data_IF_355802581485
#
_entry.id   IF_355802581485
#
_cell.length_a   1.000
_cell.length_b   1.000
_cell.length_c   1.000
_cell.angle_alpha   90.00
_cell.angle_beta   90.00
_cell.angle_gamma   90.00
#
_symmetry.space_group_name_H-M   'P 1'
#
loop_
_entity.id
_entity.type
_entity.pdbx_description
1 polymer ?
#
# COMPACT_ATOMS: atom_id res chain seq x y z
N UNK A 1 4.83 23.19 21.54
CA UNK A 1 4.87 21.60 21.54
C UNK A 1 5.41 21.07 20.66
N UNK A 2 6.69 20.26 20.30
CA UNK A 2 7.96 19.97 19.46
C UNK A 2 7.79 18.18 19.21
N UNK A 3 7.16 18.13 18.13
CA UNK A 3 6.59 16.87 17.81
C UNK A 3 7.78 15.94 16.90
N UNK A 4 8.88 14.86 17.56
CA UNK A 4 9.37 14.25 16.73
C UNK A 4 8.78 13.43 16.08
N UNK A 5 9.33 13.16 14.59
CA UNK A 5 8.76 12.41 13.83
C UNK A 5 9.69 11.33 13.51
N UNK A 6 9.38 9.79 13.92
CA UNK A 6 10.32 8.66 13.48
C UNK A 6 9.58 8.19 12.22
N UNK A 7 10.24 7.76 10.96
CA UNK A 7 10.17 7.66 9.82
C UNK A 7 11.51 7.04 8.69
N UNK A 8 11.63 6.34 8.12
CA UNK A 8 12.48 6.52 6.68
C UNK A 8 12.00 7.40 6.18
N UNK A 9 13.37 8.12 5.37
CA UNK A 9 12.32 9.34 4.60
C UNK A 9 13.16 9.38 3.30
N UNK A 10 12.70 9.81 2.36
CA UNK A 10 14.01 10.19 1.00
C UNK A 10 15.14 10.30 1.64
N UNK A 11 16.00 9.57 0.44
CA UNK A 11 16.08 8.92 -0.54
C UNK A 11 15.82 7.30 -0.77
N UNK A 12 15.37 6.92 0.55
CA UNK A 12 14.55 5.40 0.89
C UNK A 12 14.01 5.23 0.15
N UNK A 13 13.93 4.05 -0.97
CA UNK A 13 12.83 3.55 -2.31
C UNK A 13 11.41 3.08 -1.22
N UNK A 14 10.77 3.58 -0.53
CA UNK A 14 9.65 3.16 -0.15
C UNK A 14 8.48 4.37 0.04
N UNK A 15 6.93 3.66 0.07
CA UNK A 15 5.89 4.40 -0.04
C UNK A 15 5.55 5.32 1.37
N UNK A 16 6.54 4.39 2.36
CA UNK A 16 6.32 5.32 4.00
C UNK A 16 7.52 6.29 4.13
N UNK A 17 8.71 6.14 2.83
CA UNK A 17 9.08 7.88 3.14
C UNK A 17 8.49 8.39 1.96
N UNK A 18 8.18 8.33 1.02
CA UNK A 18 7.35 9.87 0.37
C UNK A 18 6.36 9.80 1.16
N UNK A 19 5.34 9.36 1.81
CA UNK A 19 4.46 9.87 2.69
C UNK A 19 4.70 10.54 4.06
N UNK A 20 5.88 10.11 4.93
CA UNK A 20 6.50 10.83 5.60
C UNK A 20 7.23 12.08 5.25
N UNK A 21 7.76 12.36 4.34
CA UNK A 21 7.83 13.52 3.79
C UNK A 21 6.83 14.18 3.46
N UNK A 22 5.92 14.16 2.86
CA UNK A 22 4.29 14.49 2.22
C UNK A 22 4.09 15.29 3.83
N UNK A 23 3.48 14.36 4.80
CA UNK A 23 3.17 14.70 6.26
C UNK A 23 4.32 15.80 6.68
N UNK A 24 5.65 15.22 7.04
CA UNK A 24 6.38 16.13 7.76
C UNK A 24 6.00 17.49 7.21
N UNK A 25 6.11 17.81 5.94
CA UNK A 25 6.07 19.30 5.17
C UNK A 25 3.97 20.04 5.73
N UNK A 26 3.52 19.09 5.73
CA UNK A 26 2.10 19.52 6.25
C UNK A 26 2.04 19.59 7.91
N UNK A 27 2.27 18.84 8.50
CA UNK A 27 2.30 19.19 10.33
C UNK A 27 3.27 20.35 10.51
N UNK A 28 4.55 20.68 10.12
CA UNK A 28 5.20 21.99 10.01
C UNK A 28 4.76 23.29 9.69
N UNK A 29 3.24 23.29 8.77
CA UNK A 29 2.63 24.30 8.73
C UNK A 29 1.84 24.74 10.30
N UNK A 30 1.75 23.57 11.01
CA UNK A 30 1.26 23.82 12.24
C UNK A 30 1.69 24.06 13.49
N UNK A 31 2.59 23.68 13.75
CA UNK A 31 4.03 23.89 14.76
C UNK A 31 5.19 23.17 14.32
N UNK A 32 6.22 23.22 15.49
CA UNK A 32 7.38 22.82 15.38
C UNK A 32 7.49 21.09 15.00
N UNK A 33 8.27 20.43 14.43
CA UNK A 33 8.18 19.21 13.59
C UNK A 33 9.44 18.90 13.69
N UNK A 34 10.58 17.91 14.22
CA UNK A 34 11.81 17.70 13.84
C UNK A 34 11.84 16.09 13.38
N UNK A 35 12.82 15.41 12.88
CA UNK A 35 13.27 14.81 12.76
C UNK A 35 14.13 13.72 13.67
N UNK A 36 13.59 12.54 13.98
CA UNK A 36 14.24 11.79 15.28
C UNK A 36 15.01 12.79 15.97
N UNK A 37 14.78 13.28 16.90
CA UNK A 37 14.97 14.17 17.86
C UNK A 37 15.13 13.54 19.08
N UNK A 38 16.20 14.10 19.78
CA UNK A 38 16.66 13.02 21.01
C UNK A 38 15.44 13.32 22.26
N UNK A 39 14.61 14.72 22.26
CA UNK A 39 13.78 14.57 23.26
C UNK A 39 12.56 15.80 22.06
N UNK A 40 11.55 15.25 22.74
CA UNK A 40 10.25 15.97 21.90
C UNK A 40 8.93 15.69 23.11
N UNK A 41 8.14 16.39 22.68
CA UNK A 41 6.22 16.33 23.91
C UNK A 41 5.78 15.43 23.62
N UNK A 42 5.80 14.95 22.01
CA UNK A 42 4.84 13.67 21.54
C UNK A 42 6.13 13.30 20.25
N UNK A 43 6.16 11.77 20.37
CA UNK A 43 6.69 10.84 19.11
C UNK A 43 5.05 10.87 18.41
N UNK A 44 5.99 10.25 16.69
CA UNK A 44 4.97 10.35 15.78
C UNK A 44 6.02 9.36 15.39
N UNK A 45 5.63 7.99 15.18
CA UNK A 45 6.15 6.63 14.90
C UNK A 45 5.79 5.90 13.82
N UNK A 46 6.32 6.02 12.49
CA UNK A 46 5.87 5.45 11.29
C UNK A 46 6.15 4.13 11.14
N UNK A 47 5.41 2.81 11.14
CA UNK A 47 5.82 1.38 11.28
C UNK A 47 5.06 0.63 9.91
N UNK A 48 5.97 -0.20 9.26
CA UNK A 48 5.34 -1.02 7.50
C UNK A 48 6.23 -1.91 8.09
N UNK A 49 5.84 -3.19 7.32
CA UNK A 49 6.32 -4.14 7.11
C UNK A 49 7.99 -4.23 6.33
N UNK A 50 8.83 -3.66 6.63
CA UNK A 50 9.90 -3.27 6.29
C UNK A 50 11.41 -3.32 7.24
N UNK A 51 12.34 -3.68 7.14
CA UNK A 51 13.76 -3.84 7.57
C UNK A 51 14.11 -1.94 8.18
N UNK A 52 13.92 -1.13 7.61
CA UNK A 52 14.08 0.11 7.60
C UNK A 52 13.43 0.43 9.14
N UNK A 53 12.24 0.09 9.55
CA UNK A 53 11.69 0.07 10.60
C UNK A 53 12.11 -0.03 12.03
N UNK A 54 13.01 -0.63 12.10
CA UNK A 54 13.64 -1.56 13.07
C UNK A 54 13.68 -0.59 14.25
N UNK A 55 14.59 0.03 14.17
CA UNK A 55 15.09 1.31 14.91
C UNK A 55 13.57 1.93 15.35
N UNK A 56 13.28 2.56 14.69
CA UNK A 56 11.37 3.21 14.57
C UNK A 56 11.16 2.43 15.94
N UNK A 57 10.60 0.94 15.39
CA UNK A 57 9.98 0.34 16.38
C UNK A 57 10.33 0.05 17.55
N UNK A 58 11.99 -0.08 17.99
CA UNK A 58 12.65 -0.44 19.52
C UNK A 58 12.17 0.98 20.03
N UNK A 59 12.64 1.92 19.33
CA UNK A 59 12.30 3.17 20.16
C UNK A 59 10.68 3.30 20.53
N UNK A 60 9.94 3.20 19.63
CA UNK A 60 8.48 3.15 20.08
C UNK A 60 8.14 2.28 21.52
N UNK A 61 8.44 1.21 21.42
CA UNK A 61 8.81 0.31 23.08
C UNK A 61 9.10 0.88 23.93
N UNK A 62 10.50 1.82 23.38
CA UNK A 62 11.33 2.56 24.58
C UNK A 62 10.51 3.49 25.29
N UNK A 63 10.02 4.29 24.54
CA UNK A 63 9.65 6.04 24.86
C UNK A 63 7.85 5.91 23.82
N UNK A 64 6.62 5.75 24.58
CA UNK A 64 5.41 6.07 24.04
C UNK A 64 5.16 7.10 23.39
N UNK A 65 4.48 6.56 22.14
CA UNK A 65 3.87 7.61 21.40
C UNK A 65 2.74 7.45 20.82
N UNK A 66 2.52 7.93 19.61
CA UNK A 66 1.36 7.48 18.79
C UNK A 66 2.47 7.07 17.36
N UNK A 67 1.41 5.63 17.12
CA UNK A 67 1.87 4.77 16.43
C UNK A 67 1.40 4.97 14.92
N UNK A 68 1.92 5.20 13.73
CA UNK A 68 1.32 4.91 12.77
C UNK A 68 1.27 3.31 11.87
N UNK A 69 0.43 2.90 11.60
CA UNK A 69 0.46 1.31 11.06
C UNK A 69 0.35 1.57 9.53
N UNK A 70 1.56 1.66 8.71
CA UNK A 70 1.47 1.59 7.16
C UNK A 70 0.74 0.08 6.57
N UNK A 71 0.92 -0.89 7.25
CA UNK A 71 0.69 -2.12 7.02
C UNK A 71 0.44 -2.45 8.29
N UNK A 72 -1.27 -3.55 8.68
CA UNK A 72 -1.31 -4.08 10.02
C UNK A 72 -0.91 -6.03 9.98
N UNK A 73 0.06 -5.97 9.71
CA UNK A 73 0.64 -7.12 9.70
C UNK A 73 2.59 -7.16 9.60
N UNK A 74 2.52 -6.68 11.07
CA UNK A 74 3.94 -6.64 11.14
C UNK A 74 4.92 -7.93 11.92
N UNK A 75 4.33 -9.38 11.68
CA UNK A 75 4.74 -10.60 11.38
C UNK A 75 5.94 -10.72 10.17
N UNK A 76 5.97 -10.58 9.35
CA UNK A 76 7.08 -10.50 8.33
C UNK A 76 8.00 -9.89 9.04
N UNK A 77 8.37 -8.36 9.31
CA UNK A 77 9.26 -7.33 9.94
C UNK A 77 9.72 -8.07 11.20
N UNK A 78 8.99 -8.51 12.46
CA UNK A 78 9.37 -9.08 13.15
C UNK A 78 10.46 -10.66 13.16
N UNK A 79 10.23 -11.27 11.83
CA UNK A 79 11.01 -12.56 11.20
C UNK A 79 11.98 -12.14 10.52
N UNK A 80 12.32 -11.03 10.09
CA UNK A 80 13.90 -10.40 9.93
C UNK A 80 14.20 -9.89 11.42
N UNK A 81 14.26 -9.61 11.95
CA UNK A 81 14.49 -8.56 13.03
C UNK A 81 14.57 -9.16 14.80
N UNK A 82 13.82 -10.24 14.96
CA UNK A 82 14.13 -11.31 16.40
C UNK A 82 14.77 -12.67 15.82
N UNK A 83 15.60 -13.26 16.87
CA UNK A 83 15.69 -14.27 16.69
C UNK A 83 15.12 -15.27 16.83
N UNK A 84 15.26 -16.72 17.33
CA UNK A 84 13.99 -17.68 17.70
C UNK A 84 13.44 -17.81 18.71
N UNK A 85 14.36 -17.80 19.80
CA UNK A 85 13.75 -17.08 21.25
C UNK A 85 13.36 -16.19 21.55
N UNK A 86 13.36 -14.91 20.88
CA UNK A 86 12.65 -13.89 20.97
C UNK A 86 11.56 -13.60 20.08
N UNK A 87 11.43 -14.17 18.63
CA UNK A 87 10.09 -14.70 17.79
C UNK A 87 9.44 -15.24 18.70
N UNK A 88 9.74 -16.42 19.01
CA UNK A 88 8.95 -17.33 20.53
C UNK A 88 7.93 -16.72 21.40
N UNK A 89 9.07 -15.96 22.24
CA UNK A 89 8.56 -15.01 23.28
C UNK A 89 7.56 -13.73 22.75
N UNK A 90 7.56 -13.33 21.81
CA UNK A 90 6.76 -12.10 21.12
C UNK A 90 5.51 -12.78 20.74
N UNK A 91 5.25 -14.36 19.89
CA UNK A 91 4.11 -14.98 19.57
C UNK A 91 3.29 -15.13 20.54
N UNK A 92 4.10 -15.77 22.22
CA UNK A 92 3.85 -16.30 23.38
C UNK A 92 2.91 -14.67 23.96
N UNK A 93 3.61 -13.98 23.79
CA UNK A 93 3.24 -12.23 24.03
C UNK A 93 1.51 -11.69 23.29
N UNK A 94 1.62 -12.20 21.92
CA UNK A 94 0.67 -11.98 21.20
C UNK A 94 -0.76 -13.16 21.82
N UNK A 95 -0.35 -14.11 21.95
CA UNK A 95 -1.12 -15.62 21.70
C UNK A 95 -1.54 -16.68 22.76
N UNK A 96 -0.39 -16.25 23.63
CA UNK A 96 -0.51 -16.97 25.21
C UNK A 96 0.53 -18.11 24.89
N UNK A 97 0.42 -18.38 25.95
CA UNK A 97 1.91 -20.01 26.56
C UNK A 97 1.42 -21.31 25.74
N UNK A 98 0.23 -21.64 25.41
CA UNK A 98 -0.34 -22.40 24.59
C UNK A 98 0.12 -22.25 23.02
N UNK A 99 0.58 -21.32 22.35
CA UNK A 99 0.78 -21.29 21.24
C UNK A 99 2.63 -21.42 20.93
N UNK A 100 3.11 -21.61 21.99
CA UNK A 100 4.47 -21.73 21.68
C UNK A 100 5.17 -22.72 20.97
N UNK A 101 3.82 -24.03 21.34
CA UNK A 101 4.38 -25.02 19.56
C UNK A 101 3.72 -24.09 18.50
N UNK A 102 3.13 -23.64 18.03
CA UNK A 102 2.92 -23.27 16.71
C UNK A 102 3.88 -22.09 16.16
N UNK A 103 4.17 -21.08 17.32
CA UNK A 103 5.04 -20.82 16.92
C UNK A 103 6.71 -21.11 16.88
N UNK A 104 6.68 -22.13 17.20
CA UNK A 104 8.18 -22.93 16.77
C UNK A 104 7.84 -23.61 15.51
N UNK A 105 7.00 -24.09 15.21
CA UNK A 105 6.73 -24.22 13.71
C UNK A 105 6.82 -23.18 12.33
N UNK A 106 5.88 -22.34 12.31
CA UNK A 106 6.11 -20.87 11.97
C UNK A 106 7.46 -20.83 12.20
N UNK A 107 8.43 -19.99 12.47
CA UNK A 107 9.74 -20.51 13.25
C UNK A 107 10.54 -20.77 11.93
N UNK A 108 10.25 -22.42 11.91
CA UNK A 108 10.89 -23.35 10.80
C UNK A 108 10.56 -23.46 9.70
N UNK A 109 9.36 -23.02 9.50
CA UNK A 109 8.41 -22.76 8.20
C UNK A 109 8.66 -21.37 7.30
N UNK A 110 9.63 -20.72 8.13
CA UNK A 110 9.79 -18.97 7.76
C UNK A 110 10.25 -18.46 6.50
N UNK A 111 10.93 -19.76 5.94
CA UNK A 111 11.08 -19.69 4.28
C UNK A 111 9.26 -19.40 3.02
N UNK A 112 8.63 -20.13 3.78
CA UNK A 112 7.54 -19.64 2.98
C UNK A 112 6.36 -19.11 3.45
N UNK A 113 6.91 -17.98 4.66
CA UNK A 113 6.57 -17.10 5.11
C UNK A 113 5.30 -15.98 3.89
N UNK A 114 6.15 -15.26 3.00
CA UNK A 114 5.39 -15.02 1.96
C UNK A 114 3.86 -15.64 1.29
N UNK A 115 3.81 -16.53 1.60
CA UNK A 115 2.82 -17.49 0.62
C UNK A 115 1.89 -18.44 1.65
N UNK A 116 2.28 -18.82 3.31
CA UNK A 116 1.57 -19.36 3.98
C UNK A 116 0.72 -18.26 4.75
N UNK A 117 -0.71 -18.82 4.55
CA UNK A 117 -1.62 -17.83 5.24
C UNK A 117 -1.41 -17.35 6.55
N UNK A 118 -1.22 -18.72 7.29
CA UNK A 118 -1.15 -18.46 8.81
C UNK A 118 -0.08 -17.36 9.51
N UNK A 119 0.68 -16.79 8.82
CA UNK A 119 1.76 -15.80 8.87
C UNK A 119 0.79 -14.14 8.77
N UNK A 120 -0.38 -14.25 7.72
CA UNK A 120 -0.96 -13.08 7.53
C UNK A 120 -2.11 -12.82 8.88
N UNK A 121 -2.82 -14.33 9.47
CA UNK A 121 -3.51 -14.57 10.36
C UNK A 121 -3.32 -14.46 11.86
N UNK A 122 -1.85 -13.65 11.88
CA UNK A 122 -1.00 -13.90 13.05
C UNK A 122 -0.22 -12.57 12.97
N UNK A 123 -0.81 -11.12 12.84
CA UNK A 123 0.02 -9.93 12.74
C UNK A 123 1.07 -9.70 13.72
N UNK A 124 0.83 -9.87 14.45
CA UNK A 124 2.11 -9.13 16.08
C UNK A 124 1.66 -8.21 16.46
N UNK A 125 0.89 -7.28 16.24
CA UNK A 125 0.44 -6.03 16.86
C UNK A 125 0.29 -5.86 18.14
N UNK A 126 -0.04 -6.58 18.97
CA UNK A 126 -0.23 -6.23 20.42
C UNK A 126 0.44 -5.48 21.23
N UNK A 127 1.96 -6.32 21.23
CA UNK A 127 2.76 -5.15 21.62
C UNK A 127 3.16 -3.74 21.78
N UNK A 128 3.19 -3.12 20.08
CA UNK A 128 3.14 -2.05 20.09
C UNK A 128 1.70 -1.12 19.78
N UNK A 129 0.56 -2.03 20.00
CA UNK A 129 -0.33 -1.19 20.17
C UNK A 129 -0.90 -0.87 21.44
N UNK A 130 -0.22 -1.74 22.41
CA UNK A 130 -0.47 -1.54 24.03
C UNK A 130 0.21 -0.53 24.12
N UNK A 131 1.69 -0.19 23.72
CA UNK A 131 2.68 0.51 24.57
C UNK A 131 2.78 2.01 23.72
N UNK A 132 1.41 2.04 23.01
CA UNK A 132 1.25 3.69 21.99
C UNK A 132 0.58 4.08 22.75
N UNK A 133 0.44 5.22 22.40
CA UNK A 133 -0.69 6.48 23.38
C UNK A 133 -2.01 6.36 22.47
N UNK A 134 -1.64 6.31 20.92
CA UNK A 134 -2.68 5.93 20.21
C UNK A 134 -1.97 5.32 18.77
N UNK A 135 -2.98 4.30 18.32
CA UNK A 135 -2.41 3.99 16.84
C UNK A 135 -3.26 4.50 15.64
N UNK A 136 -2.36 4.97 15.05
CA UNK A 136 -3.20 5.61 13.51
C UNK A 136 -2.74 4.72 12.77
N UNK A 137 -3.81 4.11 11.88
CA UNK A 137 -4.24 3.46 11.01
C UNK A 137 -5.08 3.98 9.91
N UNK A 138 -5.28 3.28 7.82
CA UNK A 138 -5.31 4.36 7.43
C UNK A 138 -7.03 3.37 6.39
N UNK A 139 -7.58 2.44 7.49
CA UNK A 139 -8.51 1.75 6.87
C UNK A 139 -9.07 1.33 8.07
N UNK A 140 -10.77 0.61 7.72
CA UNK A 140 -10.99 -0.12 9.06
C UNK A 140 -10.71 -1.51 9.05
N UNK A 141 -10.14 -2.21 8.04
CA UNK A 141 -9.48 -3.78 8.17
C UNK A 141 -8.39 -3.68 9.18
N UNK A 142 -7.32 -2.49 8.96
CA UNK A 142 -6.24 -2.30 9.70
C UNK A 142 -7.20 -1.57 11.52
N UNK A 143 -7.98 -1.34 11.64
CA UNK A 143 -8.75 -0.81 12.95
C UNK A 143 -9.09 -1.88 13.25
N UNK A 144 -9.90 -3.05 12.57
CA UNK A 144 -10.42 -4.42 12.86
C UNK A 144 -9.24 -5.37 13.52
N UNK A 145 -8.19 -5.10 12.51
CA UNK A 145 -6.77 -5.86 12.91
C UNK A 145 -6.38 -5.73 14.55
N UNK A 146 -6.10 -4.25 14.68
CA UNK A 146 -5.54 -3.62 15.89
C UNK A 146 -6.85 -3.67 17.33
N UNK A 147 -7.66 -4.07 16.64
CA UNK A 147 -8.95 -4.52 17.38
C UNK A 147 -9.12 -5.46 18.24
N UNK A 148 -8.62 -6.32 17.29
CA UNK A 148 -8.65 -7.82 17.56
C UNK A 148 -7.57 -8.33 18.43
N UNK A 149 -6.00 -7.63 18.74
CA UNK A 149 -4.81 -8.25 19.13
C UNK A 149 -4.21 -7.31 20.03
N UNK A 150 -5.24 -5.82 20.41
CA UNK A 150 -5.06 -4.99 21.41
C UNK A 150 -6.36 -4.11 22.08
N UNK A 151 -7.38 -4.91 22.64
CA UNK A 151 -9.03 -4.74 22.79
C UNK A 151 -8.92 -3.16 23.69
N UNK A 152 -7.90 -3.11 23.95
CA UNK A 152 -7.45 -1.60 24.96
C UNK A 152 -6.74 -0.39 24.35
N UNK A 153 -6.60 -0.61 23.06
CA UNK A 153 -5.83 0.44 22.16
C UNK A 153 -6.50 1.51 21.56
N UNK A 154 -5.64 3.00 21.91
CA UNK A 154 -6.59 3.39 21.19
C UNK A 154 -6.57 3.87 19.68
N UNK A 155 -7.67 3.74 18.88
CA UNK A 155 -7.68 3.32 17.54
C UNK A 155 -8.14 4.96 16.81
N UNK A 156 -7.39 5.40 16.09
CA UNK A 156 -7.95 6.38 15.19
C UNK A 156 -7.05 6.14 13.73
N UNK A 157 -8.78 6.21 13.29
CA UNK A 157 -8.34 6.13 11.53
C UNK A 157 -8.48 7.69 10.95
N UNK A 158 -7.02 7.79 10.27
CA UNK A 158 -6.72 8.94 9.57
C UNK A 158 -6.79 8.20 8.16
N UNK A 159 -7.31 9.02 6.84
CA UNK A 159 -6.85 8.09 5.52
C UNK A 159 -5.37 8.58 5.00
N UNK A 160 -5.36 7.55 4.17
CA UNK A 160 -3.74 7.95 3.91
C UNK A 160 -3.45 8.94 2.72
N UNK A 161 -2.58 9.64 2.86
CA UNK A 161 -2.86 11.51 2.64
C UNK A 161 -2.25 10.61 0.73
N UNK A 162 -2.92 12.33 0.39
CA UNK A 162 -2.40 12.14 -1.33
C UNK A 162 -2.08 13.99 -1.46
N UNK A 163 -0.84 13.51 -1.94
CA UNK A 163 0.12 14.98 -2.22
C UNK A 163 -0.41 15.04 -3.85
N UNK A 164 -0.63 16.17 -4.02
CA UNK A 164 -1.24 16.31 -5.36
C UNK A 164 0.19 16.12 -5.97
N UNK A 165 0.59 16.26 -7.67
CA UNK A 165 1.85 16.27 -8.10
C UNK A 165 1.60 16.73 -8.79
N UNK A 166 2.94 17.54 -9.28
CA UNK A 166 3.33 17.92 -10.39
C UNK A 166 2.93 17.10 -12.29
N UNK A 167 1.60 17.03 -12.77
CA UNK A 167 1.41 15.79 -13.88
C UNK A 167 2.54 16.42 -14.94
N UNK A 168 2.88 15.54 -15.90
CA UNK A 168 3.01 15.60 -16.98
C UNK A 168 2.03 16.10 -17.64
N UNK A 169 2.36 16.61 -19.00
CA UNK A 169 1.30 17.19 -20.03
C UNK A 169 0.85 16.24 -20.24
N UNK A 170 -0.55 16.25 -21.26
CA UNK A 170 -0.96 15.39 -22.34
C UNK A 170 -0.45 15.11 -23.39
N UNK A 171 0.35 15.71 -24.30
CA UNK A 171 1.44 15.42 -25.46
C UNK A 171 2.62 15.06 -24.71
N UNK A 172 3.19 14.91 -23.60
CA UNK A 172 4.33 14.55 -22.85
C UNK A 172 3.90 13.07 -22.77
N UNK A 173 2.70 12.63 -22.02
CA UNK A 173 1.75 10.92 -21.98
C UNK A 173 1.42 10.08 -23.17
N UNK A 174 1.42 11.20 -24.11
CA UNK A 174 1.42 10.44 -25.50
C UNK A 174 2.47 10.04 -26.11
N UNK A 175 2.96 11.03 -26.24
CA UNK A 175 5.20 11.03 -26.71
C UNK A 175 5.51 9.77 -25.78
N UNK A 176 5.15 9.53 -24.44
CA UNK A 176 5.86 8.66 -23.71
C UNK A 176 5.75 6.97 -23.90
N UNK A 177 3.46 6.77 -23.96
CA UNK A 177 3.34 5.62 -25.09
C UNK A 177 4.16 5.21 -26.20
N UNK A 178 4.12 6.20 -27.34
CA UNK A 178 4.29 6.10 -28.11
C UNK A 178 6.07 5.77 -28.25
N UNK A 179 6.75 6.31 -27.54
CA UNK A 179 8.29 5.52 -27.15
C UNK A 179 8.20 4.14 -26.48
N UNK A 180 7.15 3.61 -25.77
CA UNK A 180 7.33 2.48 -25.40
C UNK A 180 6.61 1.06 -26.17
N UNK A 181 6.35 2.30 -27.58
CA UNK A 181 5.36 1.06 -28.66
C UNK A 181 3.93 0.87 -28.74
N UNK A 182 3.41 1.67 -27.50
CA UNK A 182 1.86 1.16 -27.10
C UNK A 182 1.26 1.88 -28.59
N UNK A 183 0.57 1.23 -29.15
CA UNK A 183 -0.77 1.80 -30.55
C UNK A 183 -1.29 2.95 -30.17
N UNK A 184 -1.46 3.85 -30.95
CA UNK A 184 -2.02 5.07 -31.07
C UNK A 184 -3.69 4.86 -30.96
N UNK A 185 -4.20 4.73 -29.59
CA UNK A 185 -5.96 4.84 -29.10
C UNK A 185 -5.89 3.07 -28.55
N UNK A 186 -4.67 2.78 -28.82
CA UNK A 186 -4.98 1.45 -27.53
C UNK A 186 -5.43 1.57 -26.03
N UNK A 187 -5.90 1.31 -25.71
CA UNK A 187 -6.45 1.17 -23.85
C UNK A 187 -5.21 0.73 -23.00
N UNK A 188 -4.46 1.26 -22.21
CA UNK A 188 -3.17 0.65 -21.76
C UNK A 188 -3.59 1.05 -20.06
N UNK A 189 -3.96 -0.54 -19.60
CA UNK A 189 -3.64 -0.85 -17.58
C UNK A 189 -2.11 -0.71 -17.56
N UNK A 190 -1.78 -0.50 -15.70
CA UNK A 190 -0.76 -0.22 -15.70
C UNK A 190 -0.91 -0.92 -13.75
N UNK A 191 0.07 -1.46 -13.60
CA UNK A 191 0.35 -2.56 -12.53
C UNK A 191 1.77 -1.56 -12.22
N UNK A 192 1.87 -0.87 -11.09
CA UNK A 192 2.49 -0.27 -10.65
C UNK A 192 3.34 -0.12 -8.95
N UNK A 193 4.54 -0.60 -8.92
CA UNK A 193 5.79 -0.94 -7.43
C UNK A 193 5.94 -1.90 -7.59
N UNK A 194 6.92 -2.49 -6.62
CA UNK A 194 7.37 -3.17 -5.95
C UNK A 194 6.83 -4.54 -6.26
N UNK A 195 6.63 -5.50 -6.70
CA UNK A 195 5.93 -6.71 -7.60
C UNK A 195 6.42 -8.09 -6.22
N UNK A 196 5.44 -8.28 -5.95
CA UNK A 196 5.01 -9.07 -4.77
C UNK A 196 3.96 -10.60 -5.41
N UNK A 197 4.05 -11.64 -4.49
CA UNK A 197 2.68 -12.82 -4.76
C UNK A 197 1.62 -12.01 -4.93
N UNK A 198 1.65 -11.23 -3.53
CA UNK A 198 -0.01 -10.44 -2.79
C UNK A 198 -0.50 -9.37 -4.09
N UNK A 199 0.61 -9.00 -5.13
CA UNK A 199 0.00 -8.14 -6.27
C UNK A 199 -0.80 -8.63 -7.35
N UNK A 200 -0.99 -10.35 -7.46
CA UNK A 200 -1.59 -10.94 -8.32
C UNK A 200 -1.23 -11.01 -9.63
N UNK A 201 -0.22 -10.63 -9.96
CA UNK A 201 0.47 -10.26 -10.90
C UNK A 201 -0.22 -11.35 -11.84
N UNK A 202 0.67 -12.60 -11.50
CA UNK A 202 0.16 -13.97 -12.37
C UNK A 202 -1.32 -13.99 -13.02
N UNK A 203 -2.56 -13.52 -12.20
CA UNK A 203 -3.91 -13.66 -12.61
C UNK A 203 -4.17 -12.32 -13.67
N UNK A 204 -3.32 -11.19 -12.91
CA UNK A 204 -3.54 -9.84 -13.84
C UNK A 204 -3.12 -10.43 -15.45
N UNK A 205 -1.57 -10.99 -15.57
CA UNK A 205 -1.67 -11.54 -16.47
C UNK A 205 -1.91 -12.34 -17.36
N UNK A 206 -2.68 -13.36 -16.99
CA UNK A 206 -3.90 -14.58 -17.71
C UNK A 206 -4.53 -13.92 -17.78
N UNK A 207 -5.19 -13.10 -17.46
CA UNK A 207 -6.68 -12.20 -17.71
C UNK A 207 -6.58 -11.23 -18.72
N UNK A 208 -5.03 -10.84 -18.51
CA UNK A 208 -4.67 -9.63 -20.06
C UNK A 208 -4.10 -10.30 -20.91
N UNK A 209 -3.88 -11.56 -21.33
CA UNK A 209 -4.09 -12.61 -22.44
C UNK A 209 -5.08 -13.06 -23.16
N UNK A 210 -5.76 -13.12 -22.35
CA UNK A 210 -7.23 -13.30 -22.84
C UNK A 210 -7.83 -12.22 -23.86
N UNK A 211 -8.14 -11.22 -22.32
CA UNK A 211 -8.57 -9.88 -23.51
C UNK A 211 -7.95 -9.56 -24.65
N UNK A 212 -6.44 -9.65 -24.67
CA UNK A 212 -5.30 -9.03 -25.67
C UNK A 212 -5.50 -9.74 -26.87
N UNK A 213 -6.03 -11.52 -26.37
CA UNK A 213 -6.25 -12.03 -28.00
C UNK A 213 -7.50 -11.29 -28.47
N UNK A 214 -8.60 -11.05 -27.58
CA UNK A 214 -10.11 -10.91 -28.20
C UNK A 214 -9.94 -9.52 -28.56
N UNK A 215 -9.28 -8.36 -28.27
CA UNK A 215 -9.09 -7.31 -28.31
C UNK A 215 -7.47 -6.28 -28.44
N UNK A 216 -6.89 -6.58 -29.58
CA UNK A 216 -5.57 -6.49 -29.93
C UNK A 216 -5.26 -4.66 -29.77
N UNK A 217 -5.93 -4.10 -29.52
CA UNK A 217 -5.99 -3.09 -28.90
C UNK A 217 -5.60 -2.27 -27.55
N UNK A 218 -5.75 -3.69 -26.51
CA UNK A 218 -5.52 -3.43 -25.08
C UNK A 218 -4.09 -3.61 -24.77
N UNK A 219 -3.59 -2.65 -23.80
CA UNK A 219 -1.89 -3.02 -23.25
C UNK A 219 -1.77 -3.01 -22.01
N UNK A 220 -0.81 -3.65 -21.57
CA UNK A 220 -0.61 -4.32 -19.97
C UNK A 220 0.49 -3.22 -20.05
N UNK A 221 1.28 -2.06 -18.86
CA UNK A 221 2.17 -1.74 -18.62
C UNK A 221 2.35 -2.07 -17.07
N UNK A 222 3.61 -3.36 -16.91
CA UNK A 222 4.22 -3.79 -15.51
C UNK A 222 5.87 -2.92 -15.28
N UNK A 223 5.32 -1.98 -14.25
CA UNK A 223 6.38 -1.19 -13.56
C UNK A 223 6.69 -1.19 -12.36
N UNK A 224 7.92 -2.09 -11.94
CA UNK A 224 8.44 -1.93 -10.70
C UNK A 224 9.66 -3.58 -10.38
N UNK A 225 10.37 -3.54 -9.90
CA UNK A 225 10.84 -4.27 -9.20
C UNK A 225 10.34 -5.73 -8.81
N UNK A 226 11.02 -6.95 -8.99
CA UNK A 226 10.57 -8.11 -8.48
C UNK A 226 11.20 -8.10 -7.03
N UNK A 227 10.39 -8.56 -5.95
CA UNK A 227 11.09 -9.15 -4.68
C UNK A 227 11.30 -10.07 -4.50
N UNK A 228 10.87 -11.37 -5.46
CA UNK A 228 11.08 -12.35 -5.92
C UNK A 228 11.24 -12.77 -6.99
N UNK A 229 12.80 -13.85 -6.97
CA UNK A 229 13.22 -14.35 -8.25
C UNK A 229 12.42 -15.28 -8.75
N UNK A 230 11.75 -15.90 -7.58
CA UNK A 230 10.73 -17.11 -8.51
C UNK A 230 9.50 -16.38 -8.89
N UNK A 231 8.94 -15.62 -7.87
CA UNK A 231 7.80 -15.25 -8.81
C UNK A 231 8.16 -14.59 -10.03
N UNK A 232 9.42 -13.73 -10.54
CA UNK A 232 9.38 -13.26 -11.25
C UNK A 232 9.83 -14.43 -12.74
N UNK A 233 10.23 -15.72 -12.46
CA UNK A 233 10.43 -16.99 -13.33
C UNK A 233 9.06 -17.57 -13.35
N UNK A 234 8.31 -17.37 -12.26
CA UNK A 234 7.28 -18.11 -12.37
C UNK A 234 5.96 -17.42 -13.60
N UNK A 235 6.52 -15.95 -13.68
CA UNK A 235 5.81 -14.92 -14.52
C UNK A 235 5.80 -14.42 -15.88
N UNK A 236 7.46 -14.74 -16.41
CA UNK A 236 8.29 -14.52 -16.96
C UNK A 236 7.80 -15.00 -18.23
N UNK A 237 7.40 -16.05 -19.08
CA UNK A 237 6.54 -16.68 -19.95
C UNK A 237 5.07 -15.49 -20.72
N UNK A 238 4.31 -15.47 -19.23
CA UNK A 238 3.65 -14.05 -19.35
C UNK A 238 3.73 -12.46 -19.92
N UNK A 239 5.42 -12.13 -18.96
CA UNK A 239 5.52 -10.65 -19.38
C UNK A 239 6.14 -10.50 -20.64
N UNK A 240 6.59 -11.46 -21.07
CA UNK A 240 6.90 -11.47 -22.93
C UNK A 240 6.07 -11.52 -23.75
N UNK A 241 4.32 -11.55 -23.26
CA UNK A 241 3.63 -11.87 -24.10
C UNK A 241 3.09 -10.75 -24.86
N UNK A 242 2.26 -10.26 -26.23
CA UNK A 242 2.22 -9.56 -27.03
C UNK A 242 1.11 -8.28 -26.15
N UNK A 243 1.43 -7.77 -26.45
CA UNK A 243 0.81 -6.23 -25.70
C UNK A 243 1.33 -5.86 -24.17
N UNK A 244 1.84 -6.54 -23.79
CA UNK A 244 2.77 -6.55 -22.79
C UNK A 244 3.67 -5.71 -22.31
N UNK A 245 3.79 -4.49 -21.66
CA UNK A 245 5.63 -3.32 -21.85
C UNK A 245 6.07 -3.41 -20.22
N UNK A 246 7.06 -3.75 -20.38
CA UNK A 246 7.75 -4.31 -19.25
C UNK A 246 8.88 -2.63 -18.78
N UNK A 247 8.63 -2.10 -17.58
CA UNK A 247 9.13 -1.35 -17.20
C UNK A 247 10.24 -1.44 -15.84
N UNK A 248 11.28 -1.00 -15.18
CA UNK A 248 12.17 -1.13 -14.05
C UNK A 248 11.27 -0.53 -12.78
N UNK A 249 11.93 -0.64 -11.75
CA UNK A 249 11.75 0.63 -11.13
C UNK A 249 11.76 2.13 -11.45
N UNK A 250 10.65 2.65 -11.45
CA UNK A 250 10.38 3.80 -12.07
C UNK A 250 11.17 5.00 -10.40
N UNK A 251 11.38 6.07 -10.61
CA UNK A 251 11.74 7.30 -9.57
C UNK A 251 10.32 8.11 -9.96
N UNK A 252 10.56 9.08 -9.25
CA UNK A 252 8.74 9.82 -9.24
C UNK A 252 8.63 10.44 -10.85
N UNK A 253 9.50 10.89 -11.16
CA UNK A 253 9.64 11.39 -12.64
C UNK A 253 8.80 10.50 -13.30
N UNK A 254 9.42 9.50 -13.90
CA UNK A 254 9.26 8.75 -14.10
C UNK A 254 7.78 7.99 -14.05
N UNK A 255 7.64 7.68 -12.63
CA UNK A 255 6.35 7.16 -12.28
C UNK A 255 5.09 8.10 -12.57
N UNK A 256 5.12 9.28 -12.65
CA UNK A 256 4.10 10.22 -12.68
C UNK A 256 3.74 9.92 -14.57
N UNK A 257 5.13 10.35 -15.25
CA UNK A 257 5.13 9.95 -16.50
C UNK A 257 4.28 8.64 -16.88
N UNK A 258 4.66 7.08 -16.76
CA UNK A 258 3.48 6.16 -16.93
C UNK A 258 2.84 6.14 -16.33
N UNK A 259 2.32 6.93 -14.94
CA UNK A 259 1.02 6.78 -15.06
C UNK A 259 -0.07 8.05 -15.21
N UNK A 260 0.43 9.14 -15.72
CA UNK A 260 -0.41 9.43 -16.87
C UNK A 260 -0.69 8.78 -17.80
N UNK A 261 0.28 8.35 -19.17
CA UNK A 261 0.15 7.34 -19.85
C UNK A 261 -0.54 6.15 -19.96
N UNK A 262 -1.04 5.89 -18.19
CA UNK A 262 -2.22 4.70 -18.58
C UNK A 262 -3.74 4.97 -18.82
N UNK A 263 -4.62 4.38 -18.91
CA UNK A 263 -5.90 4.44 -18.99
C UNK A 263 -6.65 4.30 -17.74
N UNK A 264 -6.20 2.88 -17.12
CA UNK A 264 -6.65 2.35 -16.14
C UNK A 264 -5.52 1.45 -15.17
N UNK A 265 -5.25 1.77 -13.75
CA UNK A 265 -4.64 1.22 -12.79
C UNK A 265 -5.18 -0.33 -12.06
N UNK A 266 -4.40 -1.06 -12.32
CA UNK A 266 -4.63 -2.64 -11.99
C UNK A 266 -4.07 -2.96 -10.85
N UNK A 267 -4.28 -2.61 -9.06
CA UNK A 267 -3.86 -2.94 -8.25
C UNK A 267 -4.55 -3.85 -7.08
N UNK A 268 -4.02 -4.73 -7.54
CA UNK A 268 -4.95 -5.91 -7.22
C UNK A 268 -3.78 -6.46 -5.56
N UNK A 269 -4.79 -6.91 -4.71
CA UNK A 269 -4.29 -7.43 -2.92
C UNK A 269 -4.40 -8.73 -2.87
N UNK A 270 -4.17 -9.49 -2.77
CA UNK A 270 -4.14 -10.91 -1.72
C UNK A 270 -3.11 -11.92 -1.42
N UNK A 271 -3.26 -12.01 -0.28
CA UNK A 271 -4.11 -11.79 0.65
C UNK A 271 -3.87 -10.56 1.19
N UNK A 272 -5.04 -9.94 1.45
CA UNK A 272 -4.58 -8.48 2.44
C UNK A 272 -4.07 -8.40 3.88
N UNK A 273 -3.19 -7.38 4.29
CA UNK A 273 -2.64 -7.14 5.18
C UNK A 273 -3.23 -6.15 6.01
N UNK A 274 -3.97 -5.34 5.42
CA UNK A 274 -4.63 -3.95 6.32
C UNK A 274 -4.08 -2.88 5.85
N UNK A 275 -2.89 -3.11 4.58
CA UNK A 275 -2.69 -1.74 4.13
C UNK A 275 -3.44 -0.83 3.57
N UNK A 276 -3.45 0.22 3.26
CA UNK A 276 -3.85 1.40 2.25
C UNK A 276 -2.51 1.24 0.89
N UNK A 277 -2.66 1.30 -0.31
CA UNK A 277 -1.86 1.32 -1.08
C UNK A 277 -1.62 2.70 -1.65
N UNK A 278 -0.81 3.15 -1.20
CA UNK A 278 -0.25 4.80 -2.00
C UNK A 278 0.06 4.72 -3.42
N UNK A 279 0.25 3.71 -3.93
CA UNK A 279 -0.80 4.16 -5.64
C UNK A 279 -2.17 3.50 -5.77
N UNK A 280 -2.62 3.10 -5.53
CA UNK A 280 -4.40 3.85 -5.39
C UNK A 280 -4.65 5.04 -5.12
N UNK A 281 -4.29 5.52 -4.04
CA UNK A 281 -3.98 6.44 -3.94
C UNK A 281 -3.67 7.76 -4.90
N UNK A 282 -2.49 7.74 -5.49
CA UNK A 282 -1.58 8.25 -6.18
C UNK A 282 -3.21 8.13 -7.29
N UNK A 283 -3.02 7.32 -8.00
CA UNK A 283 -3.68 7.02 -9.23
C UNK A 283 -5.40 7.53 -9.20
N UNK A 284 -5.81 7.27 -8.44
CA UNK A 284 -7.52 7.77 -7.99
C UNK A 284 -7.13 9.27 -7.64
N UNK A 285 -6.09 9.83 -7.22
CA UNK A 285 -6.27 10.87 -6.94
C UNK A 285 -5.45 12.11 -8.03
N UNK A 286 -5.24 11.35 -9.15
CA UNK A 286 -5.08 11.81 -10.73
C UNK A 286 -6.08 11.90 -11.72
N UNK A 287 -7.36 11.17 -11.18
CA UNK A 287 -8.28 10.81 -12.13
C UNK A 287 -8.30 9.23 -12.73
N UNK A 288 -7.58 8.70 -12.60
CA UNK A 288 -7.88 7.01 -13.21
C UNK A 288 -8.83 6.30 -12.58
N UNK A 289 -9.22 5.57 -13.33
CA UNK A 289 -9.63 4.20 -12.76
C UNK A 289 -9.22 3.28 -11.94
N UNK A 290 -9.19 2.67 -11.16
CA UNK A 290 -8.45 2.03 -9.89
C UNK A 290 -9.36 0.41 -9.72
N UNK A 291 -8.99 -0.71 -10.69
CA UNK A 291 -9.42 -2.22 -10.22
C UNK A 291 -8.40 -2.15 -8.90
N UNK A 292 -9.35 -2.63 -7.91
CA UNK A 292 -8.39 -2.81 -6.43
C UNK A 292 -8.88 -4.47 -6.22
N UNK A 293 -8.85 -4.93 -5.38
CA UNK A 293 -9.18 -6.60 -4.48
C UNK A 293 -10.51 -5.94 -3.61
N UNK A 294 -11.50 -6.37 -3.90
CA UNK A 294 -13.02 -6.31 -2.71
C UNK A 294 -12.17 -6.29 -1.58
N UNK A 295 -12.86 -5.92 -0.55
CA UNK A 295 -12.18 -5.88 1.29
C UNK A 295 -12.42 -4.60 1.84
N UNK A 296 -12.73 -4.75 3.19
CA UNK A 296 -12.56 -4.07 4.20
C UNK A 296 -11.61 -2.65 4.05
N UNK A 297 -10.32 -2.89 3.27
CA UNK A 297 -9.55 -2.13 3.06
C UNK A 297 -9.53 -0.88 1.85
N UNK A 298 -10.68 -1.03 1.43
CA UNK A 298 -11.13 -0.32 0.32
C UNK A 298 -12.39 0.14 0.72
N UNK A 299 -13.47 -0.42 1.49
CA UNK A 299 -14.71 0.07 2.08
C UNK A 299 -15.10 1.50 2.25
N UNK A 300 -14.03 2.19 2.57
CA UNK A 300 -14.27 3.57 2.48
C UNK A 300 -14.41 4.31 1.12
N UNK A 301 -13.84 3.71 0.20
CA UNK A 301 -14.07 4.38 -1.12
C UNK A 301 -15.54 4.11 -1.86
N UNK A 302 -16.21 5.46 -2.51
CA UNK A 302 -17.75 5.41 -3.13
C UNK A 302 -17.34 3.99 -3.65
N UNK A 303 -18.74 3.22 -3.92
CA UNK A 303 -18.67 2.26 -4.44
C UNK A 303 -18.29 2.54 -6.28
N UNK A 304 -18.49 3.48 -6.78
CA UNK A 304 -18.37 4.28 -8.10
C UNK A 304 -16.96 4.98 -8.26
N UNK A 305 -16.22 4.87 -7.14
CA UNK A 305 -14.95 5.37 -7.34
C UNK A 305 -13.58 4.58 -7.61
N UNK A 306 -14.12 3.34 -7.47
CA UNK A 306 -13.01 2.42 -7.66
C UNK A 306 -13.90 1.06 -8.45
N UNK A 307 -12.89 0.29 -9.21
CA UNK A 307 -13.45 -1.10 -9.62
C UNK A 307 -12.88 -2.40 -8.01
N UNK A 308 -14.07 -2.80 -7.92
CA UNK A 308 -13.62 -3.90 -6.93
C UNK A 308 -13.58 -5.14 -7.19
N UNK A 309 -12.62 -5.56 -7.48
CA UNK A 309 -12.58 -7.15 -8.13
C UNK A 309 -12.74 -8.34 -6.93
N UNK A 310 -13.43 -8.75 -7.14
CA UNK A 310 -13.46 -10.16 -6.16
C UNK A 310 -12.59 -11.32 -5.60
N UNK A 311 -12.38 -11.57 -4.63
CA UNK A 311 -11.19 -12.50 -4.18
C UNK A 311 -11.36 -13.88 -4.56
N UNK A 312 -10.57 -15.01 -3.99
CA UNK A 312 -10.78 -16.40 -4.11
C UNK A 312 -11.20 -16.56 -5.47
N UNK A 313 -12.18 -17.50 -5.55
CA UNK A 313 -12.75 -18.69 -6.86
C UNK A 313 -13.07 -17.75 -7.94
N UNK A 314 -14.11 -16.26 -8.15
CA UNK A 314 -14.19 -15.21 -8.48
C UNK A 314 -13.20 -14.37 -9.20
N UNK A 315 -12.01 -14.64 -8.75
CA UNK A 315 -11.29 -13.23 -9.00
C UNK A 315 -10.75 -13.22 -10.70
N UNK A 316 -10.91 -14.05 -11.03
CA UNK A 316 -10.10 -14.38 -12.36
C UNK A 316 -11.65 -13.74 -13.23
N UNK A 317 -13.10 -14.47 -13.20
CA UNK A 317 -14.21 -13.84 -14.18
C UNK A 317 -14.56 -12.07 -13.57
N UNK A 318 -14.05 -11.94 -12.48
CA UNK A 318 -14.49 -10.41 -11.98
C UNK A 318 -13.56 -9.50 -12.38
N UNK A 319 -12.37 -10.36 -12.43
CA UNK A 319 -11.15 -8.90 -13.11
C UNK A 319 -11.09 -9.23 -14.81
N UNK A 320 -11.89 -10.05 -15.17
CA UNK A 320 -11.72 -10.28 -16.62
C UNK A 320 -13.25 -9.34 -17.31
N UNK A 321 -14.52 -9.46 -16.37
CA UNK A 321 -15.73 -8.56 -16.82
C UNK A 321 -14.87 -7.23 -16.57
N UNK A 322 -14.49 -6.49 -15.62
CA UNK A 322 -14.46 -5.18 -15.39
C UNK A 322 -13.42 -5.00 -16.05
N UNK A 323 -12.32 -5.71 -16.89
CA UNK A 323 -11.15 -5.15 -17.80
C UNK A 323 -11.88 -5.12 -19.26
N UNK A 324 -13.01 -5.96 -19.91
CA UNK A 324 -13.51 -5.74 -20.66
C UNK A 324 -14.42 -4.16 -20.80
N UNK A 325 -15.10 -4.13 -19.36
CA UNK A 325 -15.92 -3.07 -19.55
C UNK A 325 -15.18 -1.47 -19.56
N UNK A 326 -14.06 -1.61 -18.83
CA UNK A 326 -12.91 -0.29 -19.38
C UNK A 326 -12.75 -0.27 -20.55
N UNK A 327 -12.27 -1.46 -21.47
CA UNK A 327 -12.00 -1.21 -22.63
C UNK A 327 -13.01 -1.01 -23.80
N UNK A 328 -14.00 -1.61 -22.93
CA UNK A 328 -15.36 -1.06 -23.92
C UNK A 328 -16.13 0.31 -23.99
N UNK A 329 -15.66 0.54 -22.91
CA UNK A 329 -17.01 1.90 -22.07
C UNK A 329 -15.53 3.12 -22.05
N UNK A 330 -15.09 3.67 -22.28
CA UNK A 330 -13.99 5.14 -22.30
C UNK A 330 -14.81 5.87 -21.32
N UNK A 331 -16.28 6.62 -21.39
CA UNK A 331 -17.10 6.91 -20.71
C UNK A 331 -16.98 6.76 -19.49
N UNK A 332 -17.30 5.18 -19.05
CA UNK A 332 -17.28 5.09 -18.00
C UNK A 332 -16.09 4.81 -16.94
N UNK A 333 -14.92 4.35 -17.97
CA UNK A 333 -13.78 4.39 -17.47
C UNK A 333 -13.64 5.68 -17.06
N UNK A 334 -14.03 6.68 -17.49
CA UNK A 334 -13.57 8.37 -17.38
C UNK A 334 -14.45 8.90 -15.83
N UNK A 335 -15.84 8.24 -16.07
CA UNK A 335 -16.42 8.25 -15.11
C UNK A 335 -16.01 8.33 -13.53
N UNK A 336 -15.88 6.94 -13.99
CA UNK A 336 -14.81 5.97 -12.38
C UNK A 336 -13.62 7.06 -12.21
N UNK A 337 -12.91 6.85 -12.97
CA UNK A 337 -11.74 7.98 -12.58
C UNK A 337 -12.11 9.29 -12.07
N UNK A 338 -12.94 9.85 -11.99
CA UNK A 338 -13.39 12.08 -12.21
C UNK A 338 -13.98 11.35 -10.56
N UNK A 339 -14.79 10.37 -10.22
CA UNK A 339 -15.88 9.75 -9.04
C UNK A 339 -14.26 9.53 -7.87
N UNK A 340 -13.16 8.72 -8.50
CA UNK A 340 -12.51 8.75 -7.25
C UNK A 340 -11.61 10.02 -7.38
N UNK A 341 -11.44 10.85 -8.16
CA UNK A 341 -10.64 11.95 -8.20
C UNK A 341 -11.01 12.44 -7.08
N UNK A 342 -12.52 12.90 -7.40
CA UNK A 342 -13.42 13.70 -6.47
C UNK A 342 -13.06 13.06 -4.75
N UNK A 343 -13.42 11.62 -4.83
CA UNK A 343 -13.35 11.48 -3.37
C UNK A 343 -11.58 11.47 -2.86
N UNK A 344 -10.57 11.25 -3.66
CA UNK A 344 -9.13 11.82 -2.76
C UNK A 344 -9.35 13.43 -2.89
N UNK A 345 -9.56 13.99 -3.45
CA UNK A 345 -9.69 15.38 -3.22
C UNK A 345 -10.04 16.29 -1.76
N UNK A 346 -11.77 15.52 -1.50
CA UNK A 346 -12.24 15.58 -0.45
C UNK A 346 -11.73 15.08 0.55
N UNK A 347 -11.05 14.04 0.67
CA UNK A 347 -10.79 13.19 2.28
C UNK A 347 -9.30 12.77 2.45
N UNK A 348 -8.54 12.77 0.91
CA UNK A 348 -7.26 12.75 1.58
C UNK A 348 -6.11 13.77 1.23
N UNK A 349 -6.51 14.88 0.98
CA UNK A 349 -5.44 15.87 0.57
C UNK A 349 -4.77 16.49 2.07
N UNK A 350 -2.96 16.31 1.75
CA UNK A 350 -2.15 16.53 2.66
C UNK A 350 -2.64 17.85 3.84
N UNK A 351 -3.41 19.07 3.61
CA UNK A 351 -3.77 19.69 4.56
C UNK A 351 -4.78 18.87 5.67
N UNK A 352 -5.83 18.48 5.30
CA UNK A 352 -6.81 18.11 5.85
C UNK A 352 -6.28 16.59 7.19
N UNK A 353 -5.48 15.96 6.12
CA UNK A 353 -4.75 14.77 6.49
C UNK A 353 -3.94 15.14 8.26
N UNK A 354 -2.80 16.22 7.59
CA UNK A 354 -1.89 16.71 8.27
C UNK A 354 -2.72 17.75 9.87
N UNK A 355 -3.91 18.02 9.30
CA UNK A 355 -4.36 18.87 10.83
C UNK A 355 -5.05 17.63 11.55
N UNK A 356 -5.92 16.85 11.04
CA UNK A 356 -5.95 15.79 11.67
C UNK A 356 -5.14 14.84 12.67
N UNK A 357 -4.10 14.66 11.98
CA UNK A 357 -2.65 13.83 13.13
C UNK A 357 -2.23 14.97 14.06
N UNK A 358 -1.97 16.98 13.00
CA UNK A 358 -1.94 17.62 14.73
C UNK A 358 -3.29 17.80 15.64
N UNK A 359 -4.23 17.75 15.61
CA UNK A 359 -5.08 17.57 16.59
C UNK A 359 -5.04 17.03 17.62
N UNK A 360 -4.79 15.13 17.10
CA UNK A 360 -4.30 14.00 17.57
C UNK A 360 -3.16 14.60 18.43
N UNK A 361 -2.25 14.58 17.95
CA UNK A 361 -0.88 14.60 18.46
C UNK A 361 -0.87 15.95 19.83
N UNK A 362 -1.94 16.96 19.77
CA UNK A 362 -2.30 17.67 20.70
C UNK A 362 -2.47 17.63 21.92
N UNK A 363 -3.45 16.12 21.87
CA UNK A 363 -4.16 15.21 22.62
C UNK A 363 -3.05 15.42 23.74
N UNK A 364 -2.16 14.86 23.37
CA UNK A 364 -0.62 14.07 24.33
C UNK A 364 0.27 14.91 24.44
N UNK A 365 0.07 16.73 24.69
CA UNK A 365 0.99 17.47 24.86
C UNK A 365 1.46 17.46 26.21
N UNK A 366 2.04 16.71 26.81
CA UNK A 366 2.35 16.71 28.41
C UNK A 366 3.28 18.14 28.65
#
# INVERSE_FOLDING_TARGET
>A
MTVGLYSPLPPARTGVADYAAALLAGLRRHGRVEVAPARCDVALYHLGNNALHAQIYRRALQSPGVAVLHDAVLHHFLLGQLGEPEYIDEFVYNYGEWNRGLARELWRSRAASGADGRYFDHPLLRRVAERSLAVVVHNPAAARAVKQHAAGARIVEIPHLFSAPELPDRAEAIRYRQSLGVEPGAFLFGVFGYLRESKRLAAVLQVFDEIHRENPFAGLLVAGQFVSTDLERAVSPLLSAPGVFRLPYLDERDFWLAASAVDACINLRYPATGETSGISIRLMGIGKPVLVTDGLECSRFPEDACLRIESGPAERESLRQHMILLTSMTRVASAIGQRGAGHIQAHHRVEEVSTRYWELLCEFRT
#
